data_IF_583357418999
#
_entry.id   IF_583357418999
#
_cell.length_a   1.000
_cell.length_b   1.000
_cell.length_c   1.000
_cell.angle_alpha   90.00
_cell.angle_beta   90.00
_cell.angle_gamma   90.00
#
_symmetry.space_group_name_H-M   'P 1'
#
loop_
_entity.id
_entity.type
_entity.pdbx_description
1 polymer ?
#
# COMPACT_ATOMS: atom_id res chain seq x y z
N UNK A 1 27.17 2.21 12.64
CA UNK A 1 28.60 1.01 12.16
C UNK A 1 27.76 1.04 10.04
N UNK A 2 27.47 1.99 9.44
CA UNK A 2 27.21 1.72 8.35
C UNK A 2 28.06 2.02 7.36
N UNK A 3 28.26 2.64 6.45
CA UNK A 3 28.87 2.82 5.42
C UNK A 3 30.20 2.14 5.24
N UNK A 4 30.61 0.76 6.02
CA UNK A 4 31.73 0.97 6.71
C UNK A 4 32.50 -0.30 6.37
N UNK A 5 32.00 -0.47 4.78
CA UNK A 5 33.01 -1.90 4.08
C UNK A 5 33.44 -1.61 3.09
N UNK A 6 32.83 -0.21 2.81
CA UNK A 6 33.26 0.58 1.11
C UNK A 6 33.39 2.24 1.62
N UNK A 7 34.77 2.01 0.46
CA UNK A 7 35.43 3.62 0.96
C UNK A 7 34.13 4.11 -0.48
N UNK A 8 34.19 5.91 0.17
CA UNK A 8 33.30 7.14 -1.09
C UNK A 8 33.83 7.03 -2.39
N UNK A 9 34.51 5.85 -2.54
CA UNK A 9 34.84 6.32 -3.93
C UNK A 9 34.37 4.72 -4.63
N UNK A 10 34.56 3.56 -3.83
CA UNK A 10 33.58 2.58 -3.78
C UNK A 10 32.15 2.44 -3.97
N UNK A 11 31.69 3.49 -3.33
CA UNK A 11 30.38 3.53 -3.07
C UNK A 11 29.58 4.61 -4.18
N UNK A 12 30.28 5.97 -4.89
CA UNK A 12 30.24 6.64 -5.65
C UNK A 12 29.87 6.05 -6.99
N UNK A 13 31.46 5.45 -7.33
CA UNK A 13 32.00 4.85 -8.79
C UNK A 13 30.99 3.07 -9.15
N UNK A 14 31.26 2.38 -7.95
CA UNK A 14 30.59 1.12 -8.17
C UNK A 14 31.27 0.49 -8.86
N UNK A 15 31.06 -0.83 -8.81
CA UNK A 15 31.76 -1.57 -10.06
C UNK A 15 31.37 -1.38 -11.42
N UNK A 16 32.10 -1.60 -12.15
CA UNK A 16 32.03 -0.70 -13.57
C UNK A 16 30.74 -1.34 -14.49
N UNK A 17 30.20 -2.34 -13.78
CA UNK A 17 28.80 -3.19 -14.11
C UNK A 17 27.16 -2.62 -13.98
N UNK A 18 27.40 -1.55 -13.19
CA UNK A 18 26.29 -1.10 -12.36
C UNK A 18 24.80 -0.94 -13.24
N UNK A 19 24.96 -0.82 -14.47
CA UNK A 19 24.10 -0.65 -15.09
C UNK A 19 22.94 -2.08 -15.21
N UNK A 20 23.54 -3.32 -14.94
CA UNK A 20 22.76 -4.74 -14.84
C UNK A 20 22.64 -5.55 -13.76
N UNK A 21 23.10 -4.55 -12.44
CA UNK A 21 22.77 -4.98 -11.21
C UNK A 21 21.67 -4.66 -10.46
N UNK A 22 20.72 -5.09 -10.47
CA UNK A 22 19.65 -4.75 -9.82
C UNK A 22 20.06 -4.73 -8.29
N UNK A 23 20.93 -5.03 -7.81
CA UNK A 23 21.42 -5.72 -6.68
C UNK A 23 21.76 -4.58 -5.17
N UNK A 24 22.18 -3.41 -6.21
CA UNK A 24 23.18 -2.50 -5.13
C UNK A 24 21.69 -1.14 -4.58
N UNK A 25 21.45 -1.97 -3.50
CA UNK A 25 20.60 -0.69 -2.73
C UNK A 25 21.36 -0.11 -1.93
N UNK A 26 21.84 1.37 -2.69
CA UNK A 26 22.38 2.11 -2.05
C UNK A 26 21.53 2.99 -0.97
N UNK A 27 20.68 2.72 -0.65
CA UNK A 27 20.04 2.99 0.46
C UNK A 27 19.62 2.46 1.78
N UNK A 28 20.31 1.28 1.71
CA UNK A 28 19.95 0.35 3.03
C UNK A 28 20.97 0.87 3.91
N UNK A 29 21.95 1.49 3.71
CA UNK A 29 22.58 2.43 5.35
C UNK A 29 22.12 3.09 5.93
N UNK A 30 20.51 3.88 5.61
CA UNK A 30 19.67 4.12 6.32
C UNK A 30 18.68 3.61 7.60
N UNK A 31 18.67 2.29 6.98
CA UNK A 31 17.62 1.07 7.67
C UNK A 31 18.76 0.12 8.35
N UNK A 32 17.81 -0.35 9.62
CA UNK A 32 18.56 -1.28 10.76
C UNK A 32 17.39 -2.19 10.40
N UNK A 33 18.46 -3.63 10.92
CA UNK A 33 17.26 -4.91 11.04
C UNK A 33 16.12 -4.91 12.42
N UNK A 34 15.36 -5.21 12.25
CA UNK A 34 14.64 -5.39 13.53
C UNK A 34 15.14 -6.58 14.82
N UNK A 35 16.22 -7.35 14.42
CA UNK A 35 17.04 -8.12 14.79
C UNK A 35 18.51 -7.54 16.04
N UNK A 36 18.50 -6.35 15.52
CA UNK A 36 19.71 -5.70 15.61
C UNK A 36 19.43 -4.35 16.68
N UNK A 37 18.03 -4.22 16.43
CA UNK A 37 16.95 -2.86 17.28
C UNK A 37 16.44 -3.84 18.81
N UNK A 38 16.04 -5.15 18.48
CA UNK A 38 16.07 -6.25 19.35
C UNK A 38 17.32 -6.48 20.63
N UNK A 39 18.16 -6.56 20.13
CA UNK A 39 19.89 -7.02 20.48
C UNK A 39 20.23 -5.74 20.99
N UNK A 40 20.08 -4.67 20.67
CA UNK A 40 20.60 -3.17 21.54
C UNK A 40 19.64 -2.73 22.26
N UNK A 41 18.36 -2.83 22.32
CA UNK A 41 17.39 -2.71 23.15
C UNK A 41 17.56 -3.47 24.55
N UNK A 42 18.01 -4.69 24.28
CA UNK A 42 18.27 -5.50 25.08
C UNK A 42 19.85 -5.19 26.06
N UNK A 43 20.65 -4.58 25.58
CA UNK A 43 21.57 -4.53 25.67
C UNK A 43 21.72 -2.93 26.67
N UNK A 44 20.87 -2.01 25.92
CA UNK A 44 20.58 -0.91 26.49
C UNK A 44 19.65 -0.54 27.55
N UNK A 45 18.94 -1.26 27.62
CA UNK A 45 17.25 -1.13 28.12
C UNK A 45 16.92 -2.41 29.76
N UNK A 46 17.65 -3.37 29.27
CA UNK A 46 17.74 -4.66 30.20
C UNK A 46 19.23 -5.36 30.87
N UNK A 47 18.97 -5.41 32.15
CA UNK A 47 19.97 -5.54 33.41
C UNK A 47 19.34 -4.86 34.77
N UNK A 48 20.27 -5.49 35.56
CA UNK A 48 20.55 -5.35 36.93
C UNK A 48 20.18 -4.06 37.62
N UNK A 49 20.94 -3.12 37.20
CA UNK A 49 20.93 -1.23 37.01
C UNK A 49 20.02 -0.76 36.23
N UNK A 50 19.48 -1.23 35.57
CA UNK A 50 18.39 -0.47 34.26
C UNK A 50 16.93 -0.79 34.29
N UNK A 51 15.90 0.01 33.87
CA UNK A 51 15.01 0.11 34.04
C UNK A 51 14.11 -1.01 34.36
N UNK A 52 14.38 -1.89 32.91
CA UNK A 52 13.78 -3.48 32.97
C UNK A 52 14.81 -4.26 33.02
N UNK A 53 14.43 -4.83 35.09
CA UNK A 53 15.21 -5.70 35.58
C UNK A 53 15.44 -7.19 35.11
N UNK A 54 14.85 -7.81 34.02
CA UNK A 54 14.77 -9.11 33.20
C UNK A 54 13.27 -8.82 32.30
N UNK A 55 13.83 -9.35 31.17
CA UNK A 55 12.78 -9.20 29.98
C UNK A 55 13.40 -10.49 28.98
N UNK A 56 12.33 -11.54 28.30
CA UNK A 56 12.95 -12.31 27.66
C UNK A 56 12.86 -11.89 26.26
N UNK A 57 13.83 -12.58 25.47
CA UNK A 57 13.91 -11.66 23.62
C UNK A 57 12.55 -11.44 23.17
N UNK A 58 11.74 -12.62 23.05
CA UNK A 58 10.73 -12.98 22.48
C UNK A 58 9.78 -12.13 22.83
N UNK A 59 9.41 -11.42 23.85
CA UNK A 59 8.96 -10.60 24.38
C UNK A 59 8.96 -8.80 24.07
N UNK A 60 10.36 -8.78 23.68
CA UNK A 60 10.85 -7.56 23.10
C UNK A 60 10.87 -7.60 21.65
N UNK A 61 11.12 -8.93 20.85
CA UNK A 61 10.56 -8.82 19.56
C UNK A 61 8.95 -8.78 19.41
N UNK A 62 8.25 -9.68 20.05
CA UNK A 62 6.94 -9.16 20.13
C UNK A 62 6.09 -7.14 20.00
N UNK A 63 6.86 -6.97 20.82
CA UNK A 63 6.52 -5.58 20.94
C UNK A 63 7.37 -4.87 20.00
N UNK A 64 8.68 -4.88 19.87
CA UNK A 64 9.41 -4.79 18.32
C UNK A 64 8.12 -4.87 17.08
N UNK A 65 7.63 -6.09 16.78
CA UNK A 65 7.11 -5.99 15.50
C UNK A 65 5.84 -5.02 15.39
N UNK A 66 5.15 -4.87 16.95
CA UNK A 66 3.82 -4.63 17.25
C UNK A 66 4.16 -2.92 17.20
N UNK A 67 5.14 -2.47 17.38
CA UNK A 67 5.85 -0.80 17.61
C UNK A 67 5.99 -0.70 15.93
N UNK A 68 6.66 -1.87 14.73
CA UNK A 68 6.53 -1.33 13.48
C UNK A 68 5.21 -1.57 12.62
N UNK A 69 4.63 -2.05 13.14
CA UNK A 69 3.28 -2.29 12.69
C UNK A 69 2.59 -1.01 12.64
N UNK A 70 2.12 -0.30 14.27
CA UNK A 70 1.77 1.13 14.48
C UNK A 70 2.49 2.10 13.78
N UNK A 71 3.72 2.29 13.68
CA UNK A 71 4.87 3.11 13.19
C UNK A 71 4.62 3.23 11.72
N UNK A 72 4.17 2.24 11.02
CA UNK A 72 4.26 2.27 9.30
C UNK A 72 3.13 3.06 8.68
N UNK A 73 1.99 2.79 9.55
CA UNK A 73 1.01 3.41 9.42
C UNK A 73 0.61 4.29 9.93
N UNK A 74 1.19 4.86 10.89
CA UNK A 74 1.09 6.91 11.11
C UNK A 74 2.30 7.53 11.04
N UNK A 75 3.39 6.62 11.08
CA UNK A 75 4.89 7.52 10.86
C UNK A 75 5.92 7.88 9.61
N UNK A 76 5.72 6.16 9.11
CA UNK A 76 7.02 5.66 8.26
C UNK A 76 5.91 4.46 7.16
N UNK A 77 5.25 5.52 6.24
CA UNK A 77 4.75 4.58 5.20
C UNK A 77 5.57 4.66 4.82
N UNK A 78 5.78 2.88 4.86
CA UNK A 78 6.54 2.05 3.53
C UNK A 78 5.70 1.62 2.28
N UNK A 79 6.71 2.72 1.27
CA UNK A 79 5.90 2.60 -0.21
C UNK A 79 6.05 1.51 -0.58
N UNK A 80 5.45 0.37 -1.38
CA UNK A 80 6.25 -0.42 -2.02
C UNK A 80 5.54 -0.59 -3.25
N UNK A 81 6.56 -0.79 -4.69
CA UNK A 81 5.97 -0.45 -5.91
C UNK A 81 5.96 -2.43 -6.59
N UNK A 82 5.15 -3.04 -6.85
CA UNK A 82 5.22 -4.21 -7.71
C UNK A 82 4.27 -3.97 -9.68
N UNK A 83 4.95 -4.69 -9.78
CA UNK A 83 4.55 -4.69 -11.25
C UNK A 83 3.71 -6.38 -11.81
N UNK A 84 2.85 -6.79 -12.08
CA UNK A 84 2.08 -7.39 -12.63
C UNK A 84 1.35 -7.30 -14.20
N UNK A 85 1.60 -8.60 -15.15
CA UNK A 85 0.60 -8.48 -15.93
C UNK A 85 -0.93 -8.61 -15.66
N UNK A 86 -2.18 -7.92 -16.26
CA UNK A 86 -3.42 -8.62 -15.80
C UNK A 86 -3.93 -9.38 -16.36
N UNK A 87 -4.13 -11.04 -15.99
CA UNK A 87 -4.50 -11.51 -16.38
C UNK A 87 -5.83 -11.60 -16.84
N UNK A 88 -6.19 -12.57 -17.68
CA UNK A 88 -7.59 -12.72 -18.56
C UNK A 88 -8.40 -12.58 -17.14
N UNK A 89 -8.75 -13.21 -16.62
CA UNK A 89 -9.83 -12.77 -15.60
C UNK A 89 -9.66 -11.54 -14.50
N UNK A 90 -9.16 -10.77 -15.12
CA UNK A 90 -9.45 -9.36 -14.66
C UNK A 90 -8.88 -8.55 -13.21
N UNK A 91 -8.24 -9.91 -12.70
CA UNK A 91 -7.99 -9.72 -11.02
C UNK A 91 -6.38 -9.83 -10.78
N UNK A 92 -6.25 -9.08 -9.71
CA UNK A 92 -4.99 -9.00 -8.79
C UNK A 92 -4.96 -9.45 -7.54
N UNK A 93 -4.46 -10.80 -6.96
CA UNK A 93 -4.31 -10.57 -5.93
C UNK A 93 -3.30 -9.63 -4.83
N UNK A 94 -3.83 -9.11 -3.72
CA UNK A 94 -3.37 -8.24 -3.05
C UNK A 94 -2.03 -8.87 -2.55
N UNK A 95 -1.14 -8.13 -2.30
CA UNK A 95 0.36 -8.45 -1.57
C UNK A 95 0.10 -8.83 0.05
N UNK A 96 0.35 -9.51 0.70
CA UNK A 96 0.48 -10.18 2.10
C UNK A 96 0.37 -9.24 2.62
N UNK A 97 1.29 -7.85 2.82
CA UNK A 97 2.09 -6.69 3.44
C UNK A 97 1.04 -5.51 3.32
N UNK A 98 0.01 -5.87 2.86
CA UNK A 98 -1.01 -4.76 1.73
C UNK A 98 -2.03 -3.94 2.71
N UNK A 99 -1.84 -3.11 3.16
CA UNK A 99 -2.41 -1.93 4.16
C UNK A 99 -3.45 -1.20 3.27
N UNK A 100 -2.93 -0.56 2.34
CA UNK A 100 -3.73 0.82 1.37
C UNK A 100 -2.99 1.01 0.55
N UNK A 101 -3.63 0.82 -0.79
CA UNK A 101 -3.09 1.20 -2.28
C UNK A 101 -2.82 3.08 -2.16
N UNK A 102 -1.60 3.62 -2.73
CA UNK A 102 -1.53 4.95 -2.92
C UNK A 102 -1.98 4.84 -4.81
N UNK A 103 -1.56 4.32 -5.37
CA UNK A 103 -1.43 4.23 -6.91
C UNK A 103 -1.98 3.15 -7.61
N UNK A 104 -2.77 3.19 -9.10
CA UNK A 104 -2.63 1.92 -9.81
C UNK A 104 -2.43 2.34 -10.97
N UNK A 105 -1.60 2.52 -12.23
CA UNK A 105 -1.36 2.56 -13.22
C UNK A 105 -0.77 1.67 -14.22
N UNK A 106 -0.50 1.98 -15.20
CA UNK A 106 0.17 1.03 -16.49
C UNK A 106 0.92 2.34 -17.51
N UNK A 107 1.97 1.58 -18.01
CA UNK A 107 2.62 2.01 -18.62
C UNK A 107 2.30 1.71 -20.44
N UNK A 108 2.19 2.92 -20.93
CA UNK A 108 1.80 2.59 -22.42
C UNK A 108 3.21 2.26 -23.15
N UNK A 109 3.13 2.19 -24.24
CA UNK A 109 4.02 1.67 -25.28
C UNK A 109 5.07 3.00 -25.52
N UNK A 110 4.80 4.27 -25.08
CA UNK A 110 5.55 5.74 -25.02
C UNK A 110 6.46 5.62 -24.12
N UNK A 111 6.16 4.64 -22.57
CA UNK A 111 6.51 5.19 -21.55
C UNK A 111 5.57 5.95 -20.74
N UNK A 112 4.46 6.49 -21.00
CA UNK A 112 3.94 7.47 -19.99
C UNK A 112 2.83 6.62 -19.13
N UNK A 113 2.77 7.10 -17.79
CA UNK A 113 2.46 6.40 -17.49
C UNK A 113 0.74 6.82 -16.72
N UNK A 114 -0.55 5.83 -16.96
CA UNK A 114 -1.93 6.15 -17.64
C UNK A 114 -2.46 5.80 -16.20
N UNK A 115 -3.10 6.44 -15.06
CA UNK A 115 -3.57 6.27 -13.67
C UNK A 115 -4.84 5.46 -14.10
N UNK A 116 -4.81 4.59 -13.27
CA UNK A 116 -6.45 3.73 -13.30
C UNK A 116 -7.22 4.41 -11.91
N UNK A 117 -8.48 4.69 -11.92
CA UNK A 117 -8.72 4.98 -11.28
C UNK A 117 -10.15 4.12 -10.54
N UNK A 118 -10.00 4.61 -9.04
CA UNK A 118 -11.26 3.57 -8.36
C UNK A 118 -12.61 3.79 -8.55
N UNK A 119 -13.41 2.88 -9.14
CA UNK A 119 -14.97 2.49 -9.04
C UNK A 119 -15.60 2.07 -7.98
N UNK A 120 -17.12 2.33 -7.81
CA UNK A 120 -17.66 1.64 -6.60
C UNK A 120 -18.53 0.76 -7.38
N UNK A 121 -18.30 0.60 -9.08
CA UNK A 121 -18.86 -0.30 -9.57
C UNK A 121 -18.47 -1.78 -9.20
N UNK A 122 -19.19 -3.07 -9.01
CA UNK A 122 -18.84 -3.96 -8.33
C UNK A 122 -18.59 -4.95 -9.85
N UNK A 123 -17.59 -5.43 -10.91
CA UNK A 123 -17.09 -6.25 -11.60
C UNK A 123 -18.04 -7.67 -11.56
N UNK A 124 -17.78 -7.74 -10.24
CA UNK A 124 -18.21 -9.65 -10.11
C UNK A 124 -19.25 -9.58 -8.72
N UNK A 125 -20.44 -9.29 -8.52
CA UNK A 125 -21.26 -9.85 -7.71
C UNK A 125 -21.37 -11.25 -7.47
N UNK A 126 -21.66 -11.34 -5.96
CA UNK A 126 -22.38 -12.93 -5.74
C UNK A 126 -23.58 -13.16 -6.28
N UNK A 127 -23.49 -14.14 -7.48
CA UNK A 127 -24.36 -14.85 -8.27
C UNK A 127 -25.14 -15.90 -7.32
N UNK A 128 -26.79 -15.24 -6.41
CA UNK A 128 -27.40 -16.25 -6.26
C UNK A 128 -28.51 -16.93 -7.29
N UNK A 129 -28.81 -18.14 -7.38
CA UNK A 129 -29.69 -18.60 -8.07
C UNK A 129 -30.96 -18.50 -8.02
N UNK A 130 -31.63 -18.19 -8.79
CA UNK A 130 -33.34 -18.02 -9.05
C UNK A 130 -34.04 -19.27 -9.24
N UNK A 131 -35.22 -19.50 -9.23
CA UNK A 131 -35.87 -19.95 -9.94
C UNK A 131 -36.88 -19.16 -11.22
N UNK A 132 -37.57 -19.66 -12.44
CA UNK A 132 -38.60 -19.38 -13.22
C UNK A 132 -39.01 -18.29 -12.58
N UNK A 133 -39.02 -17.97 -11.72
CA UNK A 133 -40.39 -17.52 -10.70
C UNK A 133 -39.86 -15.87 -10.47
N UNK A 134 -38.69 -16.07 -10.19
CA UNK A 134 -37.36 -14.86 -10.07
C UNK A 134 -37.31 -15.42 -8.04
N UNK A 135 -37.91 -16.51 -7.52
CA UNK A 135 -37.81 -16.50 -5.95
C UNK A 135 -36.31 -17.11 -6.15
N UNK A 136 -35.78 -17.24 -4.61
CA UNK A 136 -34.34 -17.80 -4.08
C UNK A 136 -35.08 -18.91 -4.13
N UNK A 137 -34.01 -19.97 -4.79
CA UNK A 137 -33.67 -21.39 -4.04
C UNK A 137 -32.58 -21.50 -3.72
N UNK A 138 -33.84 -22.82 -2.49
CA UNK A 138 -32.61 -22.98 -1.22
C UNK A 138 -32.28 -24.26 -1.35
N UNK A 139 -31.17 -24.98 -0.91
CA UNK A 139 -30.52 -25.58 -0.79
C UNK A 139 -31.42 -26.75 0.34
N UNK A 140 -31.00 -28.10 0.59
CA UNK A 140 -30.95 -28.62 1.91
C UNK A 140 -30.74 -28.23 3.15
N UNK A 141 -29.75 -27.39 3.21
CA UNK A 141 -29.43 -26.76 4.28
C UNK A 141 -29.91 -25.10 4.82
N UNK A 142 -31.45 -24.84 3.51
CA UNK A 142 -31.75 -23.93 3.91
C UNK A 142 -31.18 -22.61 3.62
N UNK A 143 -29.77 -23.18 2.96
CA UNK A 143 -28.70 -21.64 2.39
C UNK A 143 -29.46 -21.23 0.77
N UNK A 144 -28.69 -20.12 0.68
CA UNK A 144 -28.93 -20.00 -1.15
C UNK A 144 -28.11 -20.21 -1.61
N UNK A 145 -27.75 -20.88 -2.93
CA UNK A 145 -27.16 -21.58 -3.55
C UNK A 145 -26.34 -20.43 -4.61
N UNK A 146 -25.12 -20.43 -4.62
CA UNK A 146 -24.52 -19.20 -5.52
C UNK A 146 -24.27 -20.29 -7.03
N UNK A 147 -24.35 -19.39 -8.11
CA UNK A 147 -24.18 -20.01 -9.36
C UNK A 147 -22.72 -19.67 -9.26
N UNK A 148 -21.92 -20.56 -10.30
CA UNK A 148 -20.57 -21.16 -10.86
C UNK A 148 -20.09 -19.51 -10.97
N UNK A 149 -20.56 -18.85 -12.11
CA UNK A 149 -20.19 -17.67 -12.41
C UNK A 149 -21.22 -16.44 -12.15
N UNK A 150 -20.16 -15.22 -12.21
CA UNK A 150 -21.98 -14.09 -12.31
C UNK A 150 -21.23 -13.69 -13.77
N UNK A 151 -22.95 -13.74 -14.11
CA UNK A 151 -23.27 -13.06 -15.48
C UNK A 151 -22.55 -11.35 -15.69
N UNK A 152 -22.75 -10.58 -14.62
CA UNK A 152 -22.03 -9.57 -14.30
C UNK A 152 -20.74 -9.47 -15.01
N UNK A 153 -19.91 -10.21 -14.14
CA UNK A 153 -18.27 -10.91 -14.74
C UNK A 153 -18.37 -11.14 -16.03
N UNK A 154 -19.00 -12.39 -16.45
CA UNK A 154 -19.12 -12.62 -18.11
C UNK A 154 -19.34 -11.52 -18.74
N UNK A 155 -20.12 -10.46 -18.75
CA UNK A 155 -20.14 -9.04 -19.89
C UNK A 155 -19.26 -8.32 -19.43
N UNK A 156 -18.57 -8.30 -18.15
CA UNK A 156 -17.52 -7.67 -18.31
C UNK A 156 -15.88 -8.00 -18.90
N UNK A 157 -15.87 -9.36 -18.82
CA UNK A 157 -15.13 -10.17 -19.78
C UNK A 157 -15.57 -10.12 -20.82
N UNK A 158 -16.08 -10.57 -21.57
CA UNK A 158 -16.93 -10.42 -22.83
C UNK A 158 -16.70 -9.26 -23.52
N UNK A 159 -17.06 -8.05 -23.23
CA UNK A 159 -16.47 -6.66 -23.56
C UNK A 159 -14.88 -6.18 -23.79
N UNK A 160 -14.43 -7.16 -22.87
CA UNK A 160 -12.39 -7.01 -23.36
C UNK A 160 -12.13 -7.70 -24.11
N UNK A 161 -12.95 -8.31 -24.63
CA UNK A 161 -11.70 -9.28 -25.86
C UNK A 161 -11.31 -9.17 -27.49
N UNK A 162 -11.27 -7.86 -27.35
CA UNK A 162 -10.59 -7.28 -28.07
C UNK A 162 -9.26 -7.73 -28.47
N UNK A 163 -8.59 -7.88 -29.80
CA UNK A 163 -7.02 -8.60 -30.04
C UNK A 163 -6.31 -8.01 -29.11
N UNK A 164 -5.26 -8.26 -28.20
CA UNK A 164 -4.02 -7.73 -27.52
C UNK A 164 -3.60 -6.61 -28.47
N UNK A 165 -3.28 -5.67 -28.04
CA UNK A 165 -3.08 -4.41 -28.46
C UNK A 165 -3.62 -3.60 -29.91
N UNK A 166 -4.99 -4.22 -30.06
CA UNK A 166 -6.30 -3.70 -30.72
C UNK A 166 -6.52 -2.49 -29.31
N UNK A 167 -6.79 -1.57 -29.29
CA UNK A 167 -7.46 -0.83 -28.67
C UNK A 167 -8.66 -1.72 -28.12
N UNK A 168 -8.96 -2.71 -27.63
CA UNK A 168 -10.31 -3.36 -27.24
C UNK A 168 -11.33 -2.65 -27.40
N UNK A 169 -12.13 -2.95 -28.36
CA UNK A 169 -13.00 -3.37 -27.96
C UNK A 169 -14.17 -2.17 -28.59
N UNK A 170 -15.02 -2.66 -28.17
CA UNK A 170 -16.56 -1.60 -28.23
C UNK A 170 -16.21 0.12 -28.86
N UNK A 171 -15.38 0.86 -28.14
CA UNK A 171 -15.18 2.37 -28.62
C UNK A 171 -14.94 1.68 -29.79
N UNK A 172 -14.16 1.81 -30.54
CA UNK A 172 -13.51 1.65 -32.22
C UNK A 172 -14.04 0.49 -32.91
N UNK A 173 -14.49 -0.55 -32.55
CA UNK A 173 -16.16 -1.45 -33.67
C UNK A 173 -16.52 -0.25 -33.88
N UNK A 174 -17.25 0.82 -32.72
CA UNK A 174 -18.61 1.38 -32.86
C UNK A 174 -17.72 2.69 -34.17
N UNK A 175 -16.65 2.39 -34.43
CA UNK A 175 -16.64 4.06 -34.75
C UNK A 175 -16.81 4.10 -36.15
N UNK A 176 -17.52 3.21 -36.76
CA UNK A 176 -18.41 2.64 -37.76
C UNK A 176 -19.92 3.21 -37.68
N UNK A 177 -20.27 3.52 -36.51
CA UNK A 177 -21.79 3.84 -35.94
C UNK A 177 -22.02 5.39 -35.95
N UNK A 178 -21.84 6.40 -36.66
CA UNK A 178 -22.25 7.97 -36.79
C UNK A 178 -22.47 8.30 -34.87
N UNK A 179 -23.75 7.59 -34.62
CA UNK A 179 -24.87 8.08 -33.60
C UNK A 179 -24.24 7.61 -32.19
N UNK A 180 -22.99 6.98 -32.11
CA UNK A 180 -22.36 6.67 -31.01
C UNK A 180 -20.74 7.63 -31.04
N UNK A 181 -20.33 7.52 -32.26
CA UNK A 181 -19.41 8.61 -32.64
C UNK A 181 -19.03 9.85 -31.57
N UNK A 182 -20.48 10.37 -31.93
CA UNK A 182 -20.53 11.74 -31.67
C UNK A 182 -20.64 11.61 -29.68
N UNK A 183 -21.23 10.62 -29.50
CA UNK A 183 -21.39 10.46 -27.31
C UNK A 183 -19.57 9.97 -26.88
N UNK A 184 -18.85 9.35 -27.52
CA UNK A 184 -17.85 8.92 -26.84
C UNK A 184 -16.48 9.53 -27.09
N UNK A 185 -16.56 10.27 -28.98
CA UNK A 185 -15.66 10.55 -29.32
C UNK A 185 -15.21 11.85 -29.10
N UNK A 186 -16.55 13.06 -28.95
CA UNK A 186 -16.66 14.35 -28.41
C UNK A 186 -16.75 14.63 -27.54
N UNK A 187 -16.52 14.88 -26.52
CA UNK A 187 -16.75 14.97 -24.89
C UNK A 187 -17.69 15.24 -24.38
N UNK A 188 -18.66 13.79 -24.81
CA UNK A 188 -19.98 13.51 -23.93
C UNK A 188 -19.80 13.13 -22.64
N UNK A 189 -18.58 13.46 -22.29
CA UNK A 189 -17.85 12.95 -20.38
C UNK A 189 -17.81 13.96 -19.41
N UNK A 190 -18.09 15.52 -20.27
CA UNK A 190 -17.78 16.48 -19.66
C UNK A 190 -19.07 16.66 -18.44
N UNK A 191 -18.25 17.00 -17.48
CA UNK A 191 -18.81 17.23 -16.13
C UNK A 191 -19.10 15.44 -15.41
N UNK A 192 -18.53 14.73 -16.03
CA UNK A 192 -19.12 13.32 -15.16
C UNK A 192 -17.80 13.00 -14.35
N UNK A 193 -17.68 12.24 -13.02
CA UNK A 193 -17.15 12.28 -11.85
C UNK A 193 -15.14 11.49 -13.34
N UNK A 194 -14.53 11.74 -12.74
CA UNK A 194 -12.85 11.26 -13.29
C UNK A 194 -13.49 9.73 -13.18
N UNK A 195 -13.42 9.12 -12.64
CA UNK A 195 -13.85 7.37 -13.38
C UNK A 195 -14.99 6.90 -14.31
N UNK A 196 -15.39 8.03 -14.58
CA UNK A 196 -16.46 7.32 -15.93
C UNK A 196 -15.85 8.45 -16.84
N UNK A 197 -14.85 9.49 -16.88
CA UNK A 197 -14.96 10.34 -17.73
C UNK A 197 -13.13 9.76 -18.33
N UNK A 198 -12.81 8.48 -18.34
CA UNK A 198 -11.39 8.04 -18.90
C UNK A 198 -11.88 6.62 -19.04
N UNK A 199 -11.09 6.89 -20.71
CA UNK A 199 -10.48 5.45 -20.97
C UNK A 199 -9.25 4.33 -20.43
N UNK A 200 -8.63 4.83 -19.50
CA UNK A 200 -7.48 4.55 -18.98
C UNK A 200 -7.78 3.10 -17.71
N UNK A 201 -8.73 2.87 -17.95
CA UNK A 201 -9.86 1.68 -17.02
C UNK A 201 -9.99 1.86 -15.79
N UNK A 202 -10.34 1.15 -14.96
CA UNK A 202 -11.11 1.52 -13.59
C UNK A 202 -10.96 0.28 -12.87
N UNK A 203 -10.48 0.14 -11.46
CA UNK A 203 -10.38 -1.21 -10.48
C UNK A 203 -11.48 -0.86 -9.33
N UNK A 204 -11.75 -2.10 -9.22
CA UNK A 204 -12.45 -2.09 -7.89
C UNK A 204 -11.49 -3.22 -6.71
N UNK A 205 -11.61 -2.41 -5.16
CA UNK A 205 -10.67 -3.36 -3.83
C UNK A 205 -11.88 -4.34 -3.28
N UNK A 206 -11.83 -5.74 -3.74
CA UNK A 206 -12.61 -6.46 -2.64
C UNK A 206 -11.76 -6.93 -1.40
N UNK A 207 -12.38 -6.29 -0.67
CA UNK A 207 -10.95 -5.94 0.67
C UNK A 207 -11.48 -7.39 1.60
N UNK A 208 -12.61 -8.35 1.20
CA UNK A 208 -13.13 -9.31 2.32
C UNK A 208 -11.88 -10.73 1.39
N UNK A 209 -11.97 -10.84 -0.05
CA UNK A 209 -11.40 -12.09 -0.81
C UNK A 209 -9.79 -11.56 -1.35
N UNK A 210 -9.53 -9.83 -0.58
CA UNK A 210 -8.05 -9.84 -0.52
C UNK A 210 -7.94 -9.39 -2.42
N UNK A 211 -8.45 -9.04 -2.99
CA UNK A 211 -8.15 -8.97 -4.55
C UNK A 211 -8.58 -7.57 -5.15
N UNK A 212 -8.17 -7.44 -6.25
CA UNK A 212 -8.51 -6.04 -6.99
C UNK A 212 -9.03 -6.65 -8.53
N UNK A 213 -9.92 -6.14 -8.56
CA UNK A 213 -10.24 -6.24 -9.70
C UNK A 213 -10.43 -5.05 -10.87
N UNK A 214 -10.72 -5.71 -12.09
CA UNK A 214 -10.11 -4.31 -13.36
C UNK A 214 -11.30 -4.47 -14.35
N UNK A 215 -11.56 -3.64 -15.25
CA UNK A 215 -12.49 -3.38 -16.23
C UNK A 215 -11.32 -4.07 -17.25
N UNK A 216 -12.13 -4.01 -18.36
CA UNK A 216 -11.57 -4.99 -19.65
C UNK A 216 -11.09 -4.25 -20.43
N UNK A 217 -10.69 -3.17 -20.20
CA UNK A 217 -9.61 -2.37 -20.71
C UNK A 217 -8.47 -2.03 -20.41
N UNK A 218 -8.44 -3.46 -19.25
CA UNK A 218 -6.81 -3.26 -18.56
C UNK A 218 -6.53 -5.04 -18.93
N UNK A 219 -7.31 -5.70 -19.86
CA UNK A 219 -6.71 -7.12 -20.08
C UNK A 219 -5.79 -6.95 -20.94
N UNK A 220 -4.51 -7.93 -20.28
CA UNK A 220 -3.12 -7.79 -21.10
C UNK A 220 -1.74 -6.89 -21.52
N UNK A 221 -2.59 -6.06 -20.10
CA UNK A 221 -1.47 -4.59 -19.67
C UNK A 221 -0.29 -4.82 -18.60
N UNK A 222 0.42 -4.35 -18.35
CA UNK A 222 1.58 -4.29 -17.19
C UNK A 222 0.88 -3.54 -16.04
N UNK A 223 0.63 -4.03 -15.03
CA UNK A 223 0.04 -2.77 -14.33
C UNK A 223 1.02 -2.30 -13.10
N UNK A 224 1.09 -1.31 -12.62
CA UNK A 224 1.89 -0.90 -11.41
C UNK A 224 0.79 -0.81 -10.30
N UNK A 225 1.63 -1.43 -9.40
CA UNK A 225 0.41 -1.18 -7.81
C UNK A 225 1.42 -0.33 -6.97
N UNK A 226 1.19 0.55 -6.76
CA UNK A 226 1.97 1.45 -5.36
C UNK A 226 0.84 1.14 -4.32
N UNK A 227 1.68 0.78 -2.89
CA UNK A 227 0.91 0.70 -1.90
C UNK A 227 1.67 0.82 -0.70
N UNK A 228 0.65 1.29 0.31
CA UNK A 228 1.57 1.38 1.62
C UNK A 228 1.57 0.32 2.21
N UNK A 229 2.73 -0.51 2.89
CA UNK A 229 2.90 -1.86 3.02
C UNK A 229 3.01 -1.76 4.72
N UNK A 230 2.25 -2.49 5.47
CA UNK A 230 2.15 -2.84 6.68
C UNK A 230 3.90 -2.70 7.47
N UNK A 231 4.65 -3.04 7.06
CA UNK A 231 6.58 -2.98 7.53
C UNK A 231 6.79 -4.45 7.48
N UNK A 232 5.63 -5.62 8.12
CA UNK A 232 6.31 -6.47 8.64
C UNK A 232 6.29 -7.80 7.30
N UNK A 233 7.47 -8.26 6.93
CA UNK A 233 8.14 -8.71 6.21
C UNK A 233 8.19 -10.68 6.71
N UNK A 234 8.00 -11.82 6.28
CA UNK A 234 8.07 -12.87 6.33
C UNK A 234 9.28 -13.73 6.97
N UNK A 235 10.21 -12.99 7.00
CA UNK A 235 11.41 -13.67 6.90
C UNK A 235 12.42 -13.02 8.14
N UNK A 236 11.49 -12.02 8.83
CA UNK A 236 11.97 -11.16 10.19
C UNK A 236 13.18 -10.06 9.89
N UNK A 237 13.35 -10.08 8.39
CA UNK A 237 14.62 -8.85 7.91
C UNK A 237 13.09 -7.31 7.62
N UNK A 238 12.86 -7.17 8.65
CA UNK A 238 12.04 -5.41 8.91
C UNK A 238 13.10 -4.28 8.97
N UNK A 239 13.24 -3.71 8.16
CA UNK A 239 13.93 -2.84 8.02
C UNK A 239 13.22 -1.53 8.30
N UNK A 240 13.87 -0.64 9.65
CA UNK A 240 13.61 0.18 10.08
C UNK A 240 14.16 1.53 10.15
N UNK A 241 13.54 2.39 9.38
CA UNK A 241 15.01 3.85 9.09
C UNK A 241 15.46 4.22 10.72
N UNK A 242 16.99 4.29 10.67
CA UNK A 242 17.89 4.78 12.00
C UNK A 242 17.05 5.94 12.62
N UNK A 243 16.40 6.54 11.93
CA UNK A 243 15.83 7.88 13.01
C UNK A 243 14.59 7.73 13.52
N UNK A 244 14.33 6.58 13.74
CA UNK A 244 12.70 5.90 14.15
C UNK A 244 13.51 5.03 15.36
N UNK A 245 14.45 4.54 15.50
CA UNK A 245 14.99 3.43 16.67
C UNK A 245 14.73 3.92 17.40
N UNK A 246 14.78 5.37 18.02
CA UNK A 246 14.57 5.95 19.81
C UNK A 246 13.19 5.56 19.92
N UNK A 247 12.35 6.16 18.94
CA UNK A 247 10.79 5.93 19.02
C UNK A 247 10.64 4.52 19.13
N UNK A 248 10.96 3.88 18.47
CA UNK A 248 10.91 1.85 18.82
C UNK A 248 11.21 1.95 20.25
N UNK A 249 12.38 1.87 20.75
CA UNK A 249 12.89 1.77 22.31
C UNK A 249 11.83 2.24 22.92
N UNK A 250 11.64 3.41 22.79
CA UNK A 250 10.60 3.99 23.61
C UNK A 250 9.05 3.11 24.10
N UNK A 251 8.70 3.11 22.51
CA UNK A 251 7.02 2.24 22.43
C UNK A 251 7.70 0.91 23.25
N UNK A 252 8.63 -0.08 22.90
CA UNK A 252 9.05 -1.00 23.51
C UNK A 252 8.78 -1.20 25.24
N UNK A 253 9.61 -0.37 25.27
CA UNK A 253 10.15 0.34 27.15
C UNK A 253 8.16 0.42 27.72
N UNK A 254 7.78 1.73 27.04
CA UNK A 254 6.39 1.73 27.61
C UNK A 254 5.41 0.26 27.58
N UNK A 255 5.32 -0.28 26.51
CA UNK A 255 4.69 -1.80 26.46
C UNK A 255 4.77 -2.83 27.07
N UNK A 256 6.51 -3.06 27.23
CA UNK A 256 6.83 -3.89 28.27
C UNK A 256 6.22 -3.44 29.85
N UNK A 257 6.91 -1.89 30.33
CA UNK A 257 6.10 -2.19 31.70
C UNK A 257 4.93 -1.44 32.10
N UNK A 258 3.75 -1.35 31.08
CA UNK A 258 2.57 -1.47 31.42
C UNK A 258 1.87 -2.68 31.51
N UNK A 259 2.45 -4.07 30.49
CA UNK A 259 2.15 -5.41 30.55
C UNK A 259 2.57 -6.11 31.92
N UNK A 260 3.40 -5.44 32.39
CA UNK A 260 4.37 -5.84 33.79
C UNK A 260 3.35 -5.70 34.69
N UNK A 261 3.21 -6.47 35.88
CA UNK A 261 2.74 -6.58 37.27
C UNK A 261 2.84 -5.54 38.11
N UNK A 262 3.11 -5.41 38.89
CA UNK A 262 3.29 -3.77 40.42
C UNK A 262 4.57 -3.18 39.65
N UNK A 263 4.06 -2.56 38.29
CA UNK A 263 5.03 -1.56 37.78
C UNK A 263 4.16 -0.05 38.61
N UNK A 264 4.59 0.57 38.78
CA UNK A 264 4.41 2.17 39.76
C UNK A 264 3.79 3.05 38.22
N UNK A 265 2.57 3.23 38.22
CA UNK A 265 1.86 3.77 37.21
C UNK A 265 2.47 4.87 36.93
N UNK A 266 3.15 5.55 37.94
CA UNK A 266 3.78 7.14 37.56
C UNK A 266 5.11 6.81 36.30
N UNK A 267 5.59 5.86 36.33
CA UNK A 267 6.85 5.12 35.63
C UNK A 267 5.98 5.04 34.33
N UNK A 268 4.62 4.10 33.79
CA UNK A 268 4.51 4.44 32.76
C UNK A 268 3.66 5.25 31.92
N UNK A 269 3.20 6.53 33.49
CA UNK A 269 2.69 7.35 32.22
C UNK A 269 4.13 8.64 31.53
N UNK A 270 5.19 8.24 32.65
CA UNK A 270 5.96 8.51 32.21
C UNK A 270 7.14 8.33 30.86
N UNK A 271 6.82 6.71 30.88
CA UNK A 271 7.24 6.09 29.21
C UNK A 271 6.34 6.84 28.22
N UNK A 272 5.12 6.87 28.61
CA UNK A 272 3.84 7.11 27.86
C UNK A 272 4.21 8.29 27.07
N UNK A 273 4.22 9.21 27.92
CA UNK A 273 4.76 10.86 27.27
C UNK A 273 5.70 10.72 26.78
N UNK A 274 7.51 9.98 26.97
CA UNK A 274 8.41 9.86 26.09
C UNK A 274 8.11 9.41 24.58
N UNK A 275 7.25 8.34 25.00
CA UNK A 275 6.91 7.34 23.36
C UNK A 275 5.98 8.36 22.70
N UNK A 276 5.47 9.08 23.14
CA UNK A 276 4.47 10.18 22.16
C UNK A 276 5.18 11.07 21.78
N UNK A 277 6.71 11.54 22.45
CA UNK A 277 7.26 12.77 22.54
C UNK A 277 8.61 11.97 21.24
N UNK A 278 8.89 11.09 21.11
CA UNK A 278 9.83 10.77 20.38
C UNK A 278 9.07 9.71 18.87
N UNK A 279 7.62 9.44 18.98
CA UNK A 279 6.85 9.22 17.49
C UNK A 279 7.03 10.70 17.28
N UNK A 280 6.16 11.36 17.85
CA UNK A 280 6.16 12.95 17.08
C UNK A 280 7.58 13.21 16.51
N UNK A 281 8.72 13.16 17.30
CA UNK A 281 10.26 13.75 16.81
C UNK A 281 10.88 13.04 15.51
N UNK A 282 10.34 11.61 15.45
CA UNK A 282 10.62 10.71 14.42
C UNK A 282 9.89 10.86 12.96
N UNK A 283 8.79 11.34 13.22
CA UNK A 283 7.53 11.89 12.29
C UNK A 283 8.18 13.23 11.48
N UNK A 284 8.66 14.38 12.09
CA UNK A 284 9.23 15.42 12.03
C UNK A 284 10.39 15.28 11.22
N UNK A 285 11.25 14.75 11.58
CA UNK A 285 12.66 14.55 11.01
C UNK A 285 13.03 13.57 9.71
N UNK A 286 11.49 12.35 9.45
CA UNK A 286 11.26 12.34 8.16
C UNK A 286 9.92 12.49 7.23
N UNK A 287 9.61 13.53 7.57
CA UNK A 287 8.77 14.52 6.95
C UNK A 287 9.51 15.40 6.02
N UNK A 288 9.52 14.92 4.79
CA UNK A 288 9.88 16.09 3.66
C UNK A 288 9.24 17.66 3.91
N UNK A 289 8.52 17.45 4.73
CA UNK A 289 7.81 19.35 4.87
C UNK A 289 9.00 20.18 4.44
N UNK A 290 8.99 20.57 3.27
CA UNK A 290 9.82 22.22 3.19
C UNK A 290 9.28 23.22 3.49
N UNK A 291 10.01 24.49 4.04
CA UNK A 291 9.50 25.90 4.44
C UNK A 291 8.55 25.74 3.29
N UNK A 292 9.48 26.31 2.32
CA UNK A 292 8.80 26.69 0.94
C UNK A 292 7.39 25.74 0.81
N UNK A 293 6.86 24.83 0.80
CA UNK A 293 5.40 24.21 0.76
C UNK A 293 4.84 24.83 1.99
N UNK A 294 5.18 24.99 3.59
CA UNK A 294 4.62 25.72 4.32
C UNK A 294 4.09 27.29 4.12
N UNK A 295 4.59 27.83 3.19
CA UNK A 295 4.71 29.13 3.13
C UNK A 295 3.85 29.32 1.97
N UNK A 296 3.90 27.98 0.79
CA UNK A 296 2.83 28.17 0.15
C UNK A 296 1.44 27.66 0.15
N UNK A 297 1.55 26.74 1.57
CA UNK A 297 -0.27 26.50 1.91
C UNK A 297 -0.53 27.90 2.78
N UNK A 298 0.15 28.39 3.94
CA UNK A 298 -0.03 29.61 4.38
C UNK A 298 -0.79 30.65 3.14
N UNK A 299 0.30 30.82 2.27
CA UNK A 299 0.12 32.10 1.06
C UNK A 299 -1.69 31.51 0.63
N UNK A 300 -1.72 30.40 0.37
CA UNK A 300 -3.11 29.78 -0.33
C UNK A 300 -4.09 30.03 0.46
N UNK A 301 -4.07 29.62 1.54
CA UNK A 301 -5.10 29.82 2.70
C UNK A 301 -5.53 31.60 3.20
N UNK A 302 -4.38 32.30 2.90
CA UNK A 302 -4.62 33.91 3.40
C UNK A 302 -5.66 34.16 1.67
N UNK A 303 -5.62 33.39 0.50
CA UNK A 303 -6.11 33.96 -0.46
C UNK A 303 -8.02 33.61 -0.45
N UNK A 304 -8.14 32.96 0.55
CA UNK A 304 -9.84 32.61 0.95
C UNK A 304 -10.21 33.06 1.23
N UNK A 305 -9.36 34.40 2.02
CA UNK A 305 -10.43 35.51 2.65
C UNK A 305 -10.27 36.63 2.25
N UNK A 306 -10.16 36.55 0.69
CA UNK A 306 -10.71 37.69 -0.08
C UNK A 306 -11.83 37.32 -1.09
N UNK A 307 -12.53 37.46 -0.67
CA UNK A 307 -13.99 37.40 -1.15
C UNK A 307 -14.42 39.20 -1.13
#
# INVERSE_FOLDING_TARGET
MGLLNKTQEEYYLGPDEIWNSNDEEYGNYQFVTINDIVTNFVVAFVGEDKIISKVKRTDVAFHAMRGIQEFSFDVLPQEKSIEIECPPGLYMILPQDYVNYTKLSWTDGQGIERIIHKTDITSNPLPYIQDSNFEYTFDSNGEVPLANESETLKRWDAAGQGTPGSPGNTMWNNYNNPDLLGLYATGGRYGLTPSMTQSNGTFYIDKIKGIVRFSSDIRGRIITLKYISDGLGTDGEMLVHKFAIDAIYKYITHAILSSRANTQEYLVQRYRKEMYAAKRNAKIRLSDIKTNTMSQIMKNQSKWIKH
#
